data_IF_251429020065
#
_entry.id   IF_251429020065
#
_cell.length_a   1.000
_cell.length_b   1.000
_cell.length_c   1.000
_cell.angle_alpha   90.00
_cell.angle_beta   90.00
_cell.angle_gamma   90.00
#
_symmetry.space_group_name_H-M   'P 1'
#
loop_
_entity.id
_entity.type
_entity.pdbx_description
1 polymer ?
#
# COMPACT_ATOMS: atom_id res chain seq x y z
N UNK A 1 12.56 1.04 2.61
CA UNK A 1 11.49 1.74 1.75
C UNK A 1 11.53 3.32 1.43
N UNK A 2 10.82 3.62 2.31
CA UNK A 2 10.21 5.27 2.93
C UNK A 2 11.34 5.82 1.88
N UNK A 3 12.67 6.52 2.76
CA UNK A 3 13.27 7.09 1.58
C UNK A 3 13.66 7.19 0.16
N UNK A 4 13.36 6.14 -0.89
CA UNK A 4 13.74 5.20 -1.86
C UNK A 4 12.46 5.81 -2.51
N UNK A 5 11.75 5.60 -2.21
CA UNK A 5 9.81 5.70 -2.39
C UNK A 5 10.16 7.40 -3.03
N UNK A 6 10.10 8.19 -1.55
CA UNK A 6 10.04 9.44 -1.74
C UNK A 6 11.12 10.27 -2.41
N UNK A 7 11.94 9.74 -2.95
CA UNK A 7 13.25 10.18 -3.63
C UNK A 7 12.64 10.26 -5.27
N UNK A 8 12.12 9.06 -5.73
CA UNK A 8 11.51 8.91 -7.07
C UNK A 8 10.19 9.69 -7.54
N UNK A 9 9.86 10.28 -6.18
CA UNK A 9 8.36 11.02 -6.50
C UNK A 9 8.60 12.70 -6.66
N UNK A 10 10.11 12.90 -6.21
CA UNK A 10 10.14 14.02 -6.41
C UNK A 10 9.62 15.27 -7.68
N UNK A 11 10.27 14.47 -8.89
CA UNK A 11 10.18 14.86 -10.63
C UNK A 11 8.95 14.44 -10.71
N UNK A 12 7.76 14.27 -10.09
CA UNK A 12 6.71 13.55 -10.79
C UNK A 12 5.05 15.09 -10.44
N UNK A 13 4.39 15.43 -11.48
CA UNK A 13 3.41 15.90 -11.24
C UNK A 13 2.51 15.08 -11.08
N UNK A 14 1.48 16.20 -10.11
CA UNK A 14 0.33 15.89 -9.09
C UNK A 14 -0.33 14.94 -9.53
N UNK A 15 -0.89 14.42 -10.91
CA UNK A 15 -1.63 14.06 -11.49
C UNK A 15 -1.43 12.76 -12.25
N UNK A 16 -0.12 12.47 -12.28
CA UNK A 16 1.11 11.31 -12.52
C UNK A 16 1.16 10.25 -11.66
N UNK A 17 1.31 10.45 -10.24
CA UNK A 17 1.89 10.38 -8.86
C UNK A 17 1.01 8.89 -8.94
N UNK A 18 -0.09 9.07 -8.82
CA UNK A 18 -0.75 7.90 -8.39
C UNK A 18 -0.49 6.59 -9.53
N UNK A 19 -0.55 7.37 -10.79
CA UNK A 19 -0.17 5.53 -11.43
C UNK A 19 1.35 5.19 -11.44
N UNK A 20 2.19 6.24 -11.38
CA UNK A 20 3.91 5.90 -11.11
C UNK A 20 3.92 5.30 -10.12
N UNK A 21 2.83 5.54 -8.86
CA UNK A 21 2.96 5.05 -7.49
C UNK A 21 2.87 3.57 -7.57
N UNK A 22 1.89 3.13 -7.96
CA UNK A 22 1.62 1.73 -8.16
C UNK A 22 3.28 0.87 -9.07
N UNK A 23 3.89 1.66 -10.56
CA UNK A 23 4.52 0.98 -10.97
C UNK A 23 5.71 0.74 -10.33
N UNK A 24 6.02 1.86 -9.64
CA UNK A 24 7.47 2.01 -8.81
C UNK A 24 7.22 1.59 -7.64
N UNK A 25 5.81 0.89 -6.77
CA UNK A 25 6.17 -0.14 -5.85
C UNK A 25 6.45 -1.35 -6.03
N UNK A 26 5.60 -1.89 -7.50
CA UNK A 26 5.97 -3.31 -8.48
C UNK A 26 7.53 -3.23 -8.45
N UNK A 27 7.81 -2.21 -8.81
CA UNK A 27 9.39 -2.13 -9.36
C UNK A 27 10.00 -2.26 -8.69
N UNK A 28 9.65 -1.93 -7.19
CA UNK A 28 10.87 -1.83 -6.00
C UNK A 28 10.63 -3.49 -5.29
N UNK A 29 9.82 -3.84 -5.51
CA UNK A 29 9.34 -5.29 -5.32
C UNK A 29 10.45 -6.04 -6.19
N UNK A 30 10.06 -5.99 -7.50
CA UNK A 30 11.24 -6.65 -8.50
C UNK A 30 12.34 -7.21 -7.93
N UNK A 31 12.92 -5.82 -7.29
CA UNK A 31 14.45 -5.73 -6.66
C UNK A 31 14.24 -6.56 -4.94
N UNK A 32 13.67 -7.26 -4.97
CA UNK A 32 13.52 -8.16 -3.52
C UNK A 32 13.14 -9.35 -3.43
N UNK A 33 13.92 -10.16 -3.21
CA UNK A 33 13.72 -11.83 -3.14
C UNK A 33 12.32 -12.07 -2.54
N UNK A 34 11.94 -13.43 -3.35
CA UNK A 34 10.31 -13.68 -2.74
C UNK A 34 10.56 -14.00 -1.59
N UNK A 35 8.92 -13.67 -0.72
CA UNK A 35 9.02 -13.90 0.46
C UNK A 35 9.31 -12.72 1.21
N UNK A 36 9.42 -11.84 0.99
CA UNK A 36 9.99 -10.53 1.63
C UNK A 36 9.19 -10.21 2.61
N UNK A 37 8.84 -9.53 4.08
CA UNK A 37 7.74 -9.45 4.67
C UNK A 37 7.88 -7.46 4.36
N UNK A 38 7.40 -7.04 3.70
CA UNK A 38 6.74 -5.87 4.05
C UNK A 38 6.40 -4.98 5.04
N UNK A 39 7.12 -3.63 5.46
CA UNK A 39 6.13 -3.22 6.59
C UNK A 39 6.74 -1.32 5.71
N UNK A 40 6.10 -0.67 6.87
CA UNK A 40 6.25 0.89 6.46
C UNK A 40 5.62 1.86 5.35
N UNK A 41 4.23 0.89 4.90
CA UNK A 41 3.62 1.24 3.71
C UNK A 41 2.60 2.67 3.33
N UNK A 42 2.84 3.24 4.99
CA UNK A 42 1.69 4.46 5.08
C UNK A 42 2.39 5.60 3.87
N UNK A 43 3.13 5.90 3.41
CA UNK A 43 2.80 6.66 2.07
C UNK A 43 1.84 6.31 1.02
N UNK A 44 1.46 4.96 0.96
CA UNK A 44 0.53 4.80 0.43
C UNK A 44 -1.01 5.15 0.47
N UNK A 45 -1.05 5.75 1.76
CA UNK A 45 -2.29 6.35 2.06
C UNK A 45 -2.02 7.85 2.33
N UNK A 46 -1.28 8.36 1.48
CA UNK A 46 -2.00 10.03 1.26
C UNK A 46 -3.22 10.49 0.57
N UNK A 47 -3.65 11.09 1.01
CA UNK A 47 -5.16 11.18 0.78
C UNK A 47 -4.94 11.63 -1.03
N UNK A 48 -3.88 12.35 -0.94
CA UNK A 48 -3.78 13.56 -2.42
C UNK A 48 -3.12 12.17 -3.72
N UNK A 49 -3.40 10.72 -2.88
CA UNK A 49 -3.17 9.97 -4.28
C UNK A 49 -4.64 8.81 -4.82
N UNK A 50 -5.34 9.39 -4.10
CA UNK A 50 -6.84 8.95 -4.47
C UNK A 50 -6.70 6.99 -4.88
N UNK A 51 -5.61 6.63 -3.76
CA UNK A 51 -5.20 5.16 -4.41
C UNK A 51 -6.49 4.00 -3.62
N UNK A 52 -6.80 2.92 -4.13
CA UNK A 52 -7.50 1.16 -2.86
C UNK A 52 -5.86 1.05 -2.69
N UNK A 53 -5.46 1.20 -1.62
CA UNK A 53 -4.29 0.55 -1.59
C UNK A 53 -4.64 -1.07 -1.25
N UNK A 54 -5.57 -1.63 -0.83
CA UNK A 54 -5.71 -3.01 -0.95
C UNK A 54 -5.87 -3.31 -2.34
N UNK A 55 -6.45 -3.24 -3.33
CA UNK A 55 -6.50 -3.51 -4.75
C UNK A 55 -5.14 -3.36 -4.96
N UNK A 56 -4.23 -2.46 -4.89
CA UNK A 56 -2.68 -2.15 -5.41
C UNK A 56 -2.08 -3.46 -4.75
N UNK A 57 -2.38 -3.57 -3.69
CA UNK A 57 -1.23 -5.02 -3.30
C UNK A 57 -1.73 -6.11 -3.35
N UNK A 58 -2.80 -6.04 -3.63
CA UNK A 58 -3.44 -7.19 -4.54
C UNK A 58 -3.02 -7.75 -5.83
N UNK A 59 -2.90 -6.68 -7.11
CA UNK A 59 -2.24 -6.54 -7.75
C UNK A 59 -0.60 -6.55 -8.02
N UNK A 60 0.28 -5.76 -6.98
CA UNK A 60 1.40 -6.45 -6.56
C UNK A 60 1.92 -7.89 -6.62
N UNK A 61 1.43 -8.18 -5.79
CA UNK A 61 1.29 -9.59 -5.27
C UNK A 61 1.28 -10.87 -6.30
N UNK A 62 0.27 -10.20 -7.22
CA UNK A 62 0.20 -11.41 -8.35
C UNK A 62 1.76 -11.31 -9.12
N UNK A 63 2.10 -10.34 -8.62
CA UNK A 63 3.74 -9.95 -9.70
C UNK A 63 5.16 -10.69 -8.90
N UNK A 64 4.44 -10.65 -7.19
CA UNK A 64 5.81 -10.80 -6.24
C UNK A 64 4.78 -11.15 -4.92
N UNK A 65 5.12 -12.49 -5.11
CA UNK A 65 4.98 -13.39 -3.41
C UNK A 65 5.49 -12.32 -1.86
N UNK A 66 4.65 -11.77 -1.36
CA UNK A 66 5.21 -10.94 -0.10
C UNK A 66 4.16 -10.83 0.68
N UNK A 67 4.78 -11.16 2.13
CA UNK A 67 3.52 -10.87 3.61
C UNK A 67 3.66 -9.09 3.92
N UNK A 68 2.54 -8.66 4.58
CA UNK A 68 2.71 -7.66 5.02
C UNK A 68 2.42 -7.03 6.11
N UNK A 69 3.19 -6.57 6.52
CA UNK A 69 2.91 -5.88 8.25
C UNK A 69 1.76 -4.49 8.06
N UNK A 70 0.38 -5.35 8.54
CA UNK A 70 -0.71 -4.17 8.00
C UNK A 70 -0.26 -2.66 9.55
N UNK A 71 0.28 -1.22 9.14
CA UNK A 71 0.66 -1.03 9.59
C UNK A 71 -0.59 0.14 10.42
N UNK A 72 -2.03 -0.25 10.68
CA UNK A 72 -3.50 0.11 10.97
C UNK A 72 -3.53 -0.86 12.21
N UNK A 73 -5.17 -1.42 11.83
CA UNK A 73 -5.93 -2.23 12.57
C UNK A 73 -6.65 -2.99 12.34
N UNK A 74 -6.49 -4.15 12.77
CA UNK A 74 -8.21 -5.20 12.14
C UNK A 74 -9.02 -5.48 12.94
N UNK A 75 -10.17 -4.70 13.12
CA UNK A 75 -11.60 -4.74 13.82
C UNK A 75 -12.63 -4.95 13.00
N UNK A 76 -13.33 -5.99 13.17
CA UNK A 76 -15.24 -5.62 13.00
C UNK A 76 -14.75 -6.64 11.09
N UNK A 77 -13.86 -7.75 10.96
CA UNK A 77 -14.20 -7.44 9.44
C UNK A 77 -12.94 -6.88 8.49
N UNK A 78 -12.63 -5.44 8.87
CA UNK A 78 -12.00 -4.62 7.96
C UNK A 78 -10.71 -3.64 8.65
N UNK A 79 -9.53 -3.87 7.75
CA UNK A 79 -8.72 -2.92 8.08
C UNK A 79 -8.71 -1.70 7.98
N UNK A 80 -8.11 -1.08 8.98
CA UNK A 80 -8.42 -0.06 9.30
C UNK A 80 -7.35 1.08 9.54
N UNK A 81 -6.79 1.71 8.63
CA UNK A 81 -5.60 2.83 8.69
C UNK A 81 -6.06 4.05 8.97
N UNK A 82 -5.01 4.80 9.92
CA UNK A 82 -5.04 6.17 10.26
C UNK A 82 -6.26 5.90 11.28
N UNK A 83 -6.25 7.20 12.12
CA UNK A 83 -7.26 7.61 13.11
C UNK A 83 -8.64 8.46 12.50
N UNK A 84 -9.72 8.03 13.22
CA UNK A 84 -11.88 8.26 12.57
C UNK A 84 -11.05 9.76 12.72
N UNK A 85 -11.73 10.10 11.82
CA UNK A 85 -11.62 11.87 11.76
C UNK A 85 -10.42 12.84 11.09
N UNK A 86 -9.56 11.91 10.68
CA UNK A 86 -7.87 12.42 10.17
C UNK A 86 -8.43 11.92 8.20
N UNK A 87 -7.76 13.35 7.55
CA UNK A 87 -8.02 13.30 6.00
C UNK A 87 -7.49 11.84 5.71
N UNK A 88 -6.44 11.13 5.53
CA UNK A 88 -6.03 9.93 5.85
C UNK A 88 -6.58 8.64 6.31
N UNK A 89 -7.80 8.90 7.02
CA UNK A 89 -8.49 7.62 7.45
C UNK A 89 -8.55 7.11 6.52
N UNK A 90 -8.92 5.34 6.41
CA UNK A 90 -9.79 4.37 5.35
C UNK A 90 -9.44 3.58 6.21
N UNK A 91 -10.92 2.97 6.01
CA UNK A 91 -11.61 1.50 6.32
C UNK A 91 -12.05 0.62 5.12
N UNK A 92 -11.30 -0.48 5.24
CA UNK A 92 -11.20 -1.73 3.87
C UNK A 92 -11.37 -2.56 4.41
N UNK A 93 -12.92 -2.92 3.33
CA UNK A 93 -13.73 -4.90 4.07
C UNK A 93 -12.61 -5.90 2.83
N UNK A 94 -12.44 -6.32 4.28
CA UNK A 94 -11.45 -7.57 3.61
C UNK A 94 -12.06 -8.36 2.69
N UNK A 95 -13.67 -8.43 2.75
CA UNK A 95 -14.43 -9.72 1.45
C UNK A 95 -14.42 -8.95 0.60
N UNK A 96 -14.05 -7.86 0.47
CA UNK A 96 -13.98 -7.06 -1.17
C UNK A 96 -12.28 -7.42 -1.40
N UNK A 97 -11.30 -8.55 -1.11
CA UNK A 97 -10.43 -8.48 -1.25
C UNK A 97 -9.87 -9.96 -1.21
N UNK A 98 -9.00 -10.36 -1.85
CA UNK A 98 -8.54 -12.17 -2.12
C UNK A 98 -7.19 -12.08 -1.05
N UNK A 99 -7.45 -11.42 0.07
CA UNK A 99 -6.40 -11.54 1.32
C UNK A 99 -6.30 -12.49 2.20
N UNK A 100 -5.36 -13.09 3.01
CA UNK A 100 -5.23 -13.92 4.33
C UNK A 100 -4.41 -12.78 5.63
N UNK A 101 -5.55 -12.32 6.16
CA UNK A 101 -4.91 -12.31 7.90
C UNK A 101 -4.68 -13.36 8.68
N UNK A 102 -3.19 -13.27 8.89
CA UNK A 102 -2.69 -14.01 10.11
C UNK A 102 -2.69 -12.85 11.25
N UNK A 103 -3.09 -13.31 12.25
CA UNK A 103 -3.17 -12.55 13.68
C UNK A 103 -2.67 -13.01 14.67
#
# INVERSE_FOLDING_TARGET
MNISIARRLQDVSLALRSMRLESCFVSALSDLHEGVVICDIDVLFNPAYEVDVVALLCSAYRKHHFDLVWPGRYEGNQLLYGEEGCPDYKAFDIDRYDITCIY
#
